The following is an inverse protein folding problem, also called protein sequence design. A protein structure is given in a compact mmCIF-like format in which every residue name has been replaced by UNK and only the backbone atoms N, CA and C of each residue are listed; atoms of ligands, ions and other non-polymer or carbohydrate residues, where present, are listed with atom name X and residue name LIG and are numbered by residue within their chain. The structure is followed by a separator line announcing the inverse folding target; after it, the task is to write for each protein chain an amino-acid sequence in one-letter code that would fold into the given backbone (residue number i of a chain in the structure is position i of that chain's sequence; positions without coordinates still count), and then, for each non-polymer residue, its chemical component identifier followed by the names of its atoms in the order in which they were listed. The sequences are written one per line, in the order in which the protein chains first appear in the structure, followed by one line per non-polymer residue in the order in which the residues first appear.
data_IF_596834857889
#
_entry.id   IF_596834857889
#
_cell.length_a   1.000
_cell.length_b   1.000
_cell.length_c   1.000
_cell.angle_alpha   90.00
_cell.angle_beta   90.00
_cell.angle_gamma   90.00
#
_symmetry.space_group_name_H-M   'P 1'
#
loop_
_entity.id
_entity.type
_entity.pdbx_description
1 polymer ?
#
# COMPACT_ATOMS: atom_id res chain seq x y z
N UNK A 1 24.78 -21.37 -13.72
CA UNK A 1 24.86 -20.53 -12.67
C UNK A 1 24.54 -21.16 -11.33
N UNK A 2 25.69 -22.02 -10.71
CA UNK A 2 25.56 -22.84 -9.34
C UNK A 2 24.95 -21.39 -8.38
N UNK A 3 23.66 -21.64 -7.79
CA UNK A 3 23.38 -20.66 -6.61
C UNK A 3 23.45 -21.52 -5.21
N UNK A 4 24.20 -20.54 -4.87
CA UNK A 4 24.63 -20.52 -3.51
C UNK A 4 23.60 -21.29 -2.48
N UNK A 5 23.70 -22.15 -1.56
CA UNK A 5 22.77 -22.59 -0.43
C UNK A 5 22.02 -21.72 0.32
N UNK A 6 21.24 -21.83 0.51
CA UNK A 6 20.57 -20.18 1.20
C UNK A 6 21.24 -20.58 2.84
N UNK A 7 21.14 -19.73 4.14
CA UNK A 7 21.46 -20.01 4.86
C UNK A 7 20.29 -20.60 5.91
N UNK A 8 21.27 -21.80 6.66
CA UNK A 8 20.37 -22.96 7.40
C UNK A 8 19.70 -22.43 9.07
N UNK A 9 18.77 -23.27 9.32
CA UNK A 9 17.74 -22.60 10.67
C UNK A 9 18.81 -23.15 12.03
N UNK A 10 19.65 -22.56 13.14
CA UNK A 10 20.29 -23.26 13.65
C UNK A 10 21.83 -22.33 13.83
N UNK A 11 22.69 -22.15 12.97
CA UNK A 11 24.08 -21.78 12.66
C UNK A 11 24.13 -19.92 13.06
N UNK A 12 24.76 -19.42 13.84
CA UNK A 12 25.17 -18.22 13.60
C UNK A 12 25.69 -18.08 12.88
N UNK A 13 24.85 -16.87 11.38
CA UNK A 13 25.52 -17.07 9.98
C UNK A 13 25.75 -15.44 10.53
N UNK A 14 26.92 -14.73 10.06
CA UNK A 14 27.56 -13.32 9.93
C UNK A 14 26.50 -12.34 9.11
N UNK A 15 25.85 -11.63 9.38
CA UNK A 15 25.38 -10.88 8.39
C UNK A 15 25.66 -9.92 7.10
N UNK A 16 26.93 -10.12 7.52
CA UNK A 16 27.69 -10.00 5.60
C UNK A 16 27.54 -11.26 5.22
N UNK A 17 27.88 -12.02 5.74
CA UNK A 17 27.21 -13.74 4.75
C UNK A 17 25.78 -13.39 4.27
N UNK A 18 25.19 -13.15 4.79
CA UNK A 18 23.54 -12.94 4.70
C UNK A 18 23.45 -11.82 3.73
N UNK A 19 23.97 -10.85 4.06
CA UNK A 19 24.31 -9.75 2.66
C UNK A 19 24.90 -10.08 1.54
N UNK A 20 25.71 -10.77 1.53
CA UNK A 20 26.31 -11.37 0.31
C UNK A 20 25.24 -12.29 -0.38
N UNK A 21 24.55 -13.46 0.43
CA UNK A 21 23.50 -14.46 0.08
C UNK A 21 22.85 -14.15 -0.45
N UNK A 22 21.91 -12.74 -0.26
CA UNK A 22 20.71 -11.69 -0.56
C UNK A 22 21.25 -11.37 -2.55
N UNK A 23 21.98 -10.82 -2.19
CA UNK A 23 22.98 -10.04 -3.31
C UNK A 23 23.06 -11.18 -4.50
N UNK A 24 23.85 -12.27 -4.12
CA UNK A 24 24.02 -13.13 -4.97
C UNK A 24 22.54 -13.98 -5.56
N UNK A 25 21.46 -13.82 -4.67
CA UNK A 25 19.89 -13.83 -5.12
C UNK A 25 19.36 -13.13 -5.88
N UNK A 26 20.07 -12.03 -6.34
CA UNK A 26 19.73 -10.83 -7.23
C UNK A 26 19.00 -9.90 -6.21
N UNK A 27 18.62 -9.91 -4.79
CA UNK A 27 18.28 -9.27 -4.03
C UNK A 27 18.91 -8.07 -3.21
N UNK A 28 18.74 -6.39 -4.01
CA UNK A 28 19.58 -5.27 -3.67
C UNK A 28 19.18 -4.95 -1.86
N UNK A 29 20.24 -5.17 -1.09
CA UNK A 29 19.88 -4.87 0.24
C UNK A 29 21.08 -3.52 0.61
N UNK A 30 20.57 -3.67 2.16
CA UNK A 30 20.88 -2.37 2.30
C UNK A 30 20.92 -2.58 3.74
N UNK A 31 21.77 -1.96 5.18
CA UNK A 31 22.25 -1.81 6.05
C UNK A 31 21.41 -1.45 6.78
N UNK A 32 20.19 -2.14 8.05
CA UNK A 32 19.94 -1.53 9.00
C UNK A 32 20.76 -1.53 10.19
N UNK A 33 20.45 -0.41 11.07
CA UNK A 33 21.05 -0.02 12.50
C UNK A 33 20.98 -1.48 13.28
N UNK A 34 22.26 -1.70 13.62
CA UNK A 34 22.70 -2.90 15.02
C UNK A 34 21.21 -2.69 16.11
N UNK A 35 20.73 -4.09 15.71
CA UNK A 35 19.77 -4.16 16.71
C UNK A 35 18.36 -4.02 16.24
N UNK A 36 18.05 -3.16 14.92
CA UNK A 36 17.27 -2.27 14.82
C UNK A 36 16.30 -2.95 13.38
N UNK A 37 15.30 -2.86 13.45
CA UNK A 37 14.40 -2.98 11.99
C UNK A 37 14.45 -1.70 11.07
N UNK A 38 15.34 -0.89 11.08
CA UNK A 38 15.57 0.83 10.38
C UNK A 38 16.59 0.62 9.91
N UNK A 39 16.98 1.90 8.55
CA UNK A 39 18.14 1.97 8.28
C UNK A 39 18.80 2.64 9.09
N UNK A 40 20.39 2.95 9.26
CA UNK A 40 21.50 3.69 9.87
C UNK A 40 20.91 5.16 9.71
N UNK A 41 20.97 6.06 10.60
CA UNK A 41 21.83 7.19 9.70
C UNK A 41 21.89 7.65 8.80
N UNK A 42 21.30 8.82 8.41
CA UNK A 42 22.29 9.42 6.86
C UNK A 42 23.17 10.16 7.42
N UNK A 43 24.12 10.22 6.88
CA UNK A 43 25.56 11.14 7.20
C UNK A 43 24.71 13.07 7.12
N UNK A 44 26.04 13.35 7.92
CA UNK A 44 25.18 14.81 8.52
C UNK A 44 24.95 15.71 7.33
N UNK A 45 25.34 15.83 6.00
CA UNK A 45 25.07 17.06 5.22
C UNK A 45 23.74 16.02 4.69
N UNK A 46 23.37 14.87 4.51
CA UNK A 46 21.90 14.35 4.28
C UNK A 46 21.06 14.37 5.33
N UNK A 47 21.62 14.75 6.01
CA UNK A 47 20.41 15.52 7.21
C UNK A 47 20.41 16.73 7.11
N UNK A 48 21.41 17.63 6.89
CA UNK A 48 20.78 18.49 7.26
C UNK A 48 20.29 19.43 6.16
N UNK A 49 20.80 19.19 4.80
CA UNK A 49 20.60 19.57 3.37
C UNK A 49 19.99 18.32 2.81
N UNK A 50 18.55 18.68 2.71
CA UNK A 50 17.15 17.39 2.19
C UNK A 50 16.98 17.60 0.98
N UNK A 51 17.30 16.13 0.32
CA UNK A 51 17.24 16.01 -0.90
C UNK A 51 16.88 14.53 -1.60
N UNK A 52 15.72 14.53 -3.01
CA UNK A 52 15.81 13.44 -3.38
C UNK A 52 16.84 11.77 -3.16
N UNK A 53 16.69 11.20 -2.54
CA UNK A 53 17.64 9.82 -2.71
C UNK A 53 18.18 9.44 -4.14
N UNK A 54 17.11 9.42 -5.32
CA UNK A 54 17.73 9.49 -6.56
C UNK A 54 18.99 10.68 -7.27
N UNK A 55 19.18 11.70 -6.07
CA UNK A 55 20.44 12.51 -6.77
C UNK A 55 21.50 12.96 -5.56
N UNK A 56 21.25 11.84 -5.03
CA UNK A 56 21.95 11.50 -3.22
C UNK A 56 23.44 11.46 -3.73
N UNK A 57 24.35 12.32 -3.83
CA UNK A 57 26.22 11.98 -4.33
C UNK A 57 26.46 10.78 -3.27
N UNK A 58 25.59 10.52 -2.14
CA UNK A 58 26.42 9.44 -1.56
C UNK A 58 26.20 7.89 -2.15
N UNK A 59 25.79 7.88 -3.06
CA UNK A 59 24.87 6.91 -3.98
C UNK A 59 26.27 6.26 -4.87
N UNK A 60 27.06 7.64 -5.11
CA UNK A 60 27.77 7.41 -6.35
C UNK A 60 29.22 6.87 -5.47
N UNK A 61 29.34 7.45 -4.28
CA UNK A 61 30.00 7.16 -3.19
C UNK A 61 30.15 5.92 -2.50
N UNK A 62 28.95 5.20 -2.85
CA UNK A 62 28.82 3.98 -2.68
C UNK A 62 28.38 4.17 -1.07
N UNK A 63 27.90 5.23 -0.41
CA UNK A 63 27.38 5.23 0.71
C UNK A 63 26.21 4.52 1.12
N UNK A 64 25.57 4.13 2.08
CA UNK A 64 24.59 3.71 2.72
C UNK A 64 23.03 5.13 2.76
N UNK A 65 23.67 5.90 2.94
CA UNK A 65 22.58 7.13 2.96
C UNK A 65 21.11 6.99 2.16
N UNK A 66 20.11 6.74 2.66
CA UNK A 66 18.87 7.10 2.25
C UNK A 66 18.42 5.37 2.46
N UNK A 67 18.81 4.66 3.01
CA UNK A 67 18.64 3.34 2.94
C UNK A 67 18.03 2.26 2.01
N UNK A 68 17.40 1.95 2.00
CA UNK A 68 16.70 0.89 0.95
C UNK A 68 16.82 1.64 -0.40
N UNK A 69 16.58 3.46 -0.40
CA UNK A 69 16.78 3.45 -1.67
C UNK A 69 18.26 3.36 -2.31
N UNK A 70 19.46 3.23 -1.66
CA UNK A 70 20.44 2.99 -1.69
C UNK A 70 21.06 1.17 -1.86
N UNK A 71 19.85 0.66 -1.45
CA UNK A 71 20.12 -1.02 -1.82
C UNK A 71 20.96 -1.17 -2.98
N UNK A 72 21.62 -2.49 -3.07
CA UNK A 72 22.96 -2.65 -3.92
C UNK A 72 22.95 -4.46 -3.98
N UNK A 73 23.15 -4.71 -5.20
CA UNK A 73 23.69 -6.01 -5.45
C UNK A 73 25.57 -6.49 -5.74
N UNK A 74 25.71 -4.57 -5.15
CA UNK A 74 27.41 -4.56 -5.68
C UNK A 74 28.02 -5.48 -4.29
N UNK A 75 29.19 -6.83 -5.01
CA UNK A 75 29.89 -7.16 -3.78
C UNK A 75 30.60 -6.59 -3.14
N UNK A 76 31.75 -5.41 -3.91
CA UNK A 76 32.37 -4.24 -3.78
C UNK A 76 32.19 -3.33 -2.34
N UNK A 77 30.52 -2.75 -2.52
CA UNK A 77 29.72 -2.07 -1.65
C UNK A 77 29.28 -2.60 -0.56
N UNK A 78 28.72 -4.02 -0.83
CA UNK A 78 28.65 -4.61 0.55
C UNK A 78 29.19 -4.84 1.36
N UNK A 79 30.90 -5.42 0.97
CA UNK A 79 31.66 -5.86 1.08
C UNK A 79 32.43 -4.51 2.43
N UNK A 80 32.45 -3.14 1.74
CA UNK A 80 33.15 -2.51 2.58
C UNK A 80 32.13 -2.13 3.45
N UNK A 81 30.86 -1.86 3.23
CA UNK A 81 29.64 -1.24 4.32
C UNK A 81 29.67 -2.40 5.85
N UNK A 82 30.09 -3.89 5.43
CA UNK A 82 29.95 -4.41 6.87
C UNK A 82 31.39 -5.05 7.37
N UNK A 83 32.20 -4.36 6.38
CA UNK A 83 33.55 -4.06 7.21
C UNK A 83 33.78 -3.24 7.67
N UNK A 84 33.30 -1.87 7.70
CA UNK A 84 33.09 -0.55 8.37
C UNK A 84 32.31 -1.04 9.79
N UNK A 85 31.38 -1.58 9.61
CA UNK A 85 30.19 -1.96 10.73
C UNK A 85 29.67 -3.26 10.90
N UNK A 86 30.59 -4.19 10.98
CA UNK A 86 29.94 -5.33 11.43
C UNK A 86 28.87 -5.71 12.00
N UNK A 87 27.90 -5.03 12.58
CA UNK A 87 27.27 -5.41 13.37
C UNK A 87 25.54 -4.98 12.78
N UNK A 88 25.71 -4.37 11.99
CA UNK A 88 24.83 -3.62 10.69
C UNK A 88 24.10 -5.37 10.37
N UNK A 89 22.64 -5.08 11.09
CA UNK A 89 21.33 -6.13 9.99
C UNK A 89 21.67 -5.97 8.50
N UNK A 90 20.78 -6.85 8.18
CA UNK A 90 20.54 -6.51 6.90
C UNK A 90 19.45 -6.41 6.08
N UNK A 91 18.67 -5.97 5.20
CA UNK A 91 17.70 -5.58 4.71
C UNK A 91 17.45 -5.62 3.24
N UNK A 92 16.11 -5.96 2.56
CA UNK A 92 15.89 -6.23 1.47
C UNK A 92 15.16 -5.10 0.80
N UNK A 93 15.28 -4.35 0.17
CA UNK A 93 15.07 -3.58 -1.08
C UNK A 93 13.58 -4.90 -2.03
N UNK A 94 12.22 -4.50 -1.75
CA UNK A 94 11.31 -5.21 -2.77
C UNK A 94 11.25 -4.97 -3.93
N UNK A 95 10.74 -3.58 -4.24
CA UNK A 95 10.61 -3.04 -5.70
C UNK A 95 11.67 -3.76 -6.22
N UNK A 96 13.29 -3.10 -6.40
CA UNK A 96 14.22 -3.47 -7.19
C UNK A 96 14.78 -5.43 -7.12
N UNK A 97 14.40 -5.81 -6.09
CA UNK A 97 14.22 -7.12 -6.14
C UNK A 97 13.05 -8.15 -6.91
N UNK A 98 11.89 -7.23 -7.41
CA UNK A 98 11.05 -8.15 -7.91
C UNK A 98 10.21 -8.89 -7.20
N UNK A 99 10.16 -8.30 -6.03
CA UNK A 99 9.45 -9.04 -4.89
C UNK A 99 8.25 -8.83 -4.06
N UNK A 100 7.32 -9.28 -3.87
CA UNK A 100 5.67 -9.09 -3.22
C UNK A 100 5.87 -9.85 -1.79
N UNK A 101 6.12 -9.53 -0.49
CA UNK A 101 6.06 -10.23 0.63
C UNK A 101 4.77 -9.83 1.73
N UNK A 102 4.10 -10.75 1.82
CA UNK A 102 3.33 -10.34 2.83
C UNK A 102 4.24 -10.56 4.11
N UNK A 103 3.46 -9.70 4.66
CA UNK A 103 4.52 -9.24 6.11
C UNK A 103 3.20 -9.72 7.41
N UNK A 104 2.74 -11.02 8.07
CA UNK A 104 1.79 -11.46 8.43
C UNK A 104 1.88 -11.01 9.97
N UNK A 105 1.29 -10.43 10.49
CA UNK A 105 1.46 -10.19 11.99
C UNK A 105 0.77 -11.42 13.15
N UNK A 106 1.33 -11.06 14.63
CA UNK A 106 0.82 -12.36 15.37
C UNK A 106 -0.33 -11.27 16.38
N UNK A 107 -0.21 -9.89 16.43
CA UNK A 107 -0.39 -9.54 17.53
C UNK A 107 -2.13 -9.70 17.59
N UNK A 108 -2.64 -10.20 19.15
CA UNK A 108 -3.89 -10.54 19.55
C UNK A 108 -4.24 -8.63 19.52
N UNK A 109 -4.41 -8.27 19.25
CA UNK A 109 -5.51 -6.78 19.60
C UNK A 109 -6.87 -6.62 19.37
N UNK A 110 -7.58 -5.81 19.80
CA UNK A 110 -9.07 -5.53 19.14
C UNK A 110 -9.46 -5.80 17.72
N UNK A 111 -10.11 -6.65 17.53
CA UNK A 111 -10.29 -6.99 16.05
C UNK A 111 -11.51 -6.02 15.39
N UNK A 112 -11.14 -5.12 14.36
CA UNK A 112 -11.95 -4.17 13.80
C UNK A 112 -13.05 -4.48 13.46
N UNK A 113 -14.28 -3.79 13.26
CA UNK A 113 -15.11 -3.76 12.47
C UNK A 113 -15.09 -5.16 10.98
N UNK A 114 -16.19 -5.61 11.21
CA UNK A 114 -15.72 -6.53 9.90
C UNK A 114 -15.56 -6.16 8.76
N UNK A 115 -16.13 -5.14 7.83
CA UNK A 115 -16.31 -4.21 7.00
C UNK A 115 -14.51 -4.13 6.56
N UNK A 116 -13.42 -4.10 7.89
CA UNK A 116 -12.25 -3.87 8.04
C UNK A 116 -11.57 -4.95 7.38
N UNK A 117 -12.16 -6.16 7.87
CA UNK A 117 -11.27 -7.57 7.84
C UNK A 117 -10.22 -7.68 6.58
N UNK A 118 -11.59 -7.91 5.59
CA UNK A 118 -10.90 -7.90 4.17
C UNK A 118 -11.23 -6.71 3.27
N UNK A 119 -10.70 -5.62 2.85
CA UNK A 119 -11.20 -4.40 2.32
C UNK A 119 -11.97 -4.88 1.30
N UNK A 120 -13.51 -4.68 0.93
CA UNK A 120 -13.75 -4.72 -0.40
C UNK A 120 -14.80 -6.16 -0.28
N UNK A 121 -14.14 -6.87 0.31
CA UNK A 121 -15.14 -8.36 0.30
C UNK A 121 -16.19 -8.26 2.35
N UNK A 122 -17.52 -8.40 1.45
CA UNK A 122 -18.65 -8.33 2.77
C UNK A 122 -18.69 -9.50 3.08
N UNK A 123 -18.21 -9.71 4.66
CA UNK A 123 -18.48 -10.76 5.53
C UNK A 123 -19.32 -10.53 6.32
N UNK A 124 -20.82 -11.21 5.99
CA UNK A 124 -22.02 -11.09 6.13
C UNK A 124 -22.45 -12.16 8.00
N UNK A 125 -23.13 -11.56 8.46
CA UNK A 125 -23.38 -11.92 10.15
C UNK A 125 -23.26 -13.11 10.63
N UNK A 126 -23.65 -14.07 9.42
CA UNK A 126 -23.57 -15.01 9.72
C UNK A 126 -22.42 -16.02 9.54
N UNK A 127 -20.98 -15.87 9.36
CA UNK A 127 -19.70 -15.84 9.30
C UNK A 127 -19.54 -15.64 10.89
N UNK A 128 -19.40 -17.11 11.48
CA UNK A 128 -18.79 -16.90 12.82
C UNK A 128 -17.41 -16.69 12.99
N UNK A 129 -16.64 -15.43 13.85
CA UNK A 129 -15.45 -15.01 13.60
C UNK A 129 -14.90 -14.90 14.89
N UNK A 130 -15.91 -15.78 15.98
CA UNK A 130 -15.16 -16.24 17.01
C UNK A 130 -13.75 -17.02 16.75
N UNK A 131 -12.91 -16.33 17.99
CA UNK A 131 -11.31 -17.15 17.78
C UNK A 131 -10.14 -16.31 16.53
N UNK A 132 -11.26 -15.53 15.53
CA UNK A 132 -9.99 -14.74 15.16
C UNK A 132 -9.35 -13.18 16.06
N UNK A 133 -7.98 -13.76 15.47
CA UNK A 133 -7.32 -12.58 16.28
C UNK A 133 -6.25 -11.76 15.83
N UNK A 134 -5.62 -12.73 14.55
CA UNK A 134 -4.31 -11.81 13.98
C UNK A 134 -4.45 -11.71 12.66
N UNK A 135 -3.58 -11.32 11.90
CA UNK A 135 -2.98 -11.30 10.64
C UNK A 135 -3.11 -12.71 9.70
N UNK A 136 -3.24 -13.78 10.75
CA UNK A 136 -3.02 -15.58 10.24
C UNK A 136 -4.54 -16.03 10.09
N UNK A 137 -5.08 -15.33 10.87
CA UNK A 137 -6.60 -15.72 10.76
C UNK A 137 -7.05 -14.92 9.81
N UNK A 138 -7.31 -13.65 9.22
CA UNK A 138 -7.65 -13.12 8.15
C UNK A 138 -6.81 -13.51 7.14
N UNK A 139 -6.17 -14.05 6.91
CA UNK A 139 -5.37 -14.23 5.99
C UNK A 139 -5.91 -15.37 5.34
N UNK A 140 -6.21 -16.64 6.41
CA UNK A 140 -6.81 -17.61 6.31
C UNK A 140 -8.40 -17.95 5.79
N UNK A 141 -8.81 -16.48 6.29
CA UNK A 141 -10.34 -16.50 6.04
C UNK A 141 -10.21 -16.17 4.34
N UNK A 142 -9.64 -14.78 4.00
CA UNK A 142 -9.46 -14.87 2.80
C UNK A 142 -8.97 -16.11 1.70
N UNK A 143 -8.34 -17.04 2.27
CA UNK A 143 -7.71 -17.93 1.15
C UNK A 143 -9.24 -19.07 1.26
N UNK A 144 -9.76 -19.11 2.51
CA UNK A 144 -11.04 -19.77 2.46
C UNK A 144 -12.17 -19.54 1.92
N UNK A 145 -12.01 -18.34 1.46
CA UNK A 145 -13.30 -17.47 0.53
C UNK A 145 -13.33 -17.50 -0.88
N UNK A 146 -11.76 -17.59 -1.13
CA UNK A 146 -11.25 -17.64 -2.34
C UNK A 146 -11.32 -19.66 -3.07
N UNK A 147 -11.35 -20.24 -1.79
CA UNK A 147 -11.61 -22.10 -2.46
C UNK A 147 -9.69 -22.39 -2.80
N UNK A 148 -8.78 -21.43 -2.02
CA UNK A 148 -6.96 -21.22 -2.17
C UNK A 148 -6.23 -22.03 -0.69
N UNK A 149 -5.37 -22.69 -1.20
CA UNK A 149 -4.69 -23.05 0.14
C UNK A 149 -4.55 -22.01 0.73
N UNK A 150 -4.17 -21.55 2.04
CA UNK A 150 -3.39 -20.71 2.90
C UNK A 150 -2.14 -20.46 2.68
N UNK A 151 -1.99 -19.08 2.54
CA UNK A 151 -0.19 -18.30 2.42
C UNK A 151 0.71 -19.06 3.21
N UNK A 152 0.31 -18.63 4.63
CA UNK A 152 0.95 -19.17 5.48
C UNK A 152 1.50 -20.88 5.39
N UNK A 153 0.82 -21.65 4.93
CA UNK A 153 0.82 -22.97 4.55
C UNK A 153 1.96 -23.45 3.51
N UNK A 154 2.36 -22.22 2.49
CA UNK A 154 2.66 -22.37 1.17
C UNK A 154 4.27 -22.55 1.80
N UNK A 155 4.70 -24.21 2.02
CA UNK A 155 6.06 -24.64 1.51
C UNK A 155 7.22 -24.42 0.47
N UNK A 156 5.97 -24.54 -0.44
CA UNK A 156 6.92 -23.83 -2.28
C UNK A 156 7.66 -22.88 -2.28
N UNK A 157 7.75 -21.68 -1.29
CA UNK A 157 8.22 -20.13 -1.70
C UNK A 157 8.68 -20.30 -0.02
N UNK A 158 9.64 -19.00 -0.08
CA UNK A 158 10.26 -18.89 1.14
C UNK A 158 9.61 -17.89 2.21
N UNK A 159 9.29 -18.37 3.40
CA UNK A 159 8.60 -18.24 4.52
C UNK A 159 9.90 -17.18 5.54
N UNK A 160 9.32 -17.17 6.20
CA UNK A 160 10.39 -16.19 7.38
C UNK A 160 9.78 -15.80 9.00
N UNK A 161 10.13 -16.70 9.93
CA UNK A 161 9.38 -16.08 11.23
C UNK A 161 10.05 -14.98 11.54
N UNK A 162 9.24 -13.65 11.91
CA UNK A 162 9.84 -13.00 12.68
C UNK A 162 9.57 -12.65 14.24
N UNK A 163 10.40 -12.01 14.75
CA UNK A 163 10.92 -11.79 15.80
C UNK A 163 9.53 -11.68 17.09
N UNK A 164 8.65 -10.92 16.74
CA UNK A 164 7.00 -10.92 17.55
C UNK A 164 6.48 -11.95 17.19
N UNK A 165 6.60 -13.45 16.46
CA UNK A 165 5.82 -14.63 16.54
C UNK A 165 4.51 -14.55 14.34
N UNK A 166 5.24 -13.09 14.26
CA UNK A 166 4.41 -13.00 12.75
C UNK A 166 5.54 -13.89 11.68
N UNK A 167 5.12 -13.43 10.28
CA UNK A 167 5.67 -14.53 9.18
C UNK A 167 5.58 -13.40 7.91
N UNK A 168 6.78 -13.96 7.37
CA UNK A 168 7.19 -13.32 5.92
C UNK A 168 6.94 -14.34 5.27
N UNK A 169 5.90 -13.86 4.19
CA UNK A 169 5.83 -15.07 2.94
C UNK A 169 6.16 -14.37 1.68
N UNK A 170 7.35 -14.55 0.96
CA UNK A 170 8.10 -13.92 0.10
C UNK A 170 7.56 -14.56 -1.22
N UNK A 171 7.17 -13.81 -2.07
CA UNK A 171 7.09 -14.30 -3.72
C UNK A 171 7.79 -13.08 -4.14
N UNK A 172 8.27 -13.48 -5.36
CA UNK A 172 8.47 -12.68 -6.96
C UNK A 172 7.58 -12.65 -7.67
N UNK A 173 7.51 -11.36 -8.31
CA UNK A 173 6.63 -10.79 -9.08
C UNK A 173 7.23 -11.21 -10.33
N UNK A 174 6.45 -12.55 -10.93
CA UNK A 174 6.16 -12.62 -12.42
C UNK A 174 6.61 -11.55 -13.63
N UNK A 175 5.53 -10.51 -13.37
CA UNK A 175 5.62 -9.79 -14.27
C UNK A 175 6.33 -8.45 -13.96
N UNK A 176 7.50 -8.18 -14.76
CA UNK A 176 7.71 -6.90 -14.53
C UNK A 176 7.24 -5.47 -14.92
N UNK A 177 6.68 -5.94 -15.36
CA UNK A 177 5.09 -4.48 -15.89
C UNK A 177 4.24 -3.88 -14.91
N UNK A 178 4.18 -5.04 -13.93
CA UNK A 178 3.29 -4.58 -13.25
C UNK A 178 4.10 -4.85 -11.91
N UNK A 179 3.32 -3.11 -11.02
CA UNK A 179 4.24 -2.43 -10.03
C UNK A 179 3.13 -2.73 -9.01
N UNK A 180 3.44 -3.45 -7.74
CA UNK A 180 2.95 -3.36 -6.56
C UNK A 180 3.17 -2.40 -5.55
N UNK A 181 2.53 -1.66 -5.01
CA UNK A 181 2.90 -0.67 -4.15
C UNK A 181 2.66 -1.12 -2.83
N UNK A 182 3.54 -1.16 -1.24
CA UNK A 182 3.56 -1.13 -0.47
C UNK A 182 2.52 -1.14 0.47
N UNK A 183 1.71 -1.64 1.84
CA UNK A 183 0.82 -1.05 2.24
C UNK A 183 0.97 -1.59 3.72
N UNK A 184 0.08 -1.31 4.31
CA UNK A 184 0.11 -1.49 6.06
C UNK A 184 -1.60 -2.13 6.28
N UNK A 185 -1.51 -3.65 6.88
CA UNK A 185 -2.67 -4.00 7.28
C UNK A 185 -3.71 -3.54 7.96
N UNK A 186 -3.87 -2.21 8.97
CA UNK A 186 -4.25 -1.31 9.26
C UNK A 186 -4.86 -0.10 8.84
N UNK A 187 -4.37 -0.01 7.02
CA UNK A 187 -4.65 1.03 6.62
C UNK A 187 -6.28 1.30 6.31
N UNK A 188 -6.67 2.35 6.04
CA UNK A 188 -8.01 2.72 5.68
C UNK A 188 -8.23 2.86 3.70
N UNK A 189 -7.13 3.02 3.84
CA UNK A 189 -7.14 3.34 2.60
C UNK A 189 -6.70 1.86 1.41
N UNK A 190 -6.02 0.84 2.02
CA UNK A 190 -5.13 0.09 1.25
C UNK A 190 -4.71 -0.74 1.84
N UNK A 191 -5.36 -1.94 1.81
CA UNK A 191 -4.61 -3.21 2.28
C UNK A 191 -5.49 -4.75 2.13
N UNK A 192 -4.49 -5.43 2.66
CA UNK A 192 -4.94 -6.36 1.35
C UNK A 192 -5.85 -7.69 2.50
N UNK A 193 -5.33 -7.55 3.92
CA UNK A 193 -6.32 -8.01 4.76
C UNK A 193 -5.98 -7.37 6.05
N UNK A 194 -6.62 -7.31 7.15
CA UNK A 194 -6.43 -7.18 8.42
C UNK A 194 -5.18 -7.41 9.11
N UNK A 195 -4.09 -6.76 9.34
CA UNK A 195 -2.80 -7.06 10.45
C UNK A 195 -2.13 -8.05 8.67
N UNK A 196 -2.37 -7.59 7.61
CA UNK A 196 -1.18 -8.07 6.31
C UNK A 196 -0.79 -7.00 5.87
N UNK A 197 0.47 -6.50 5.96
CA UNK A 197 1.13 -5.96 5.25
C UNK A 197 1.54 -6.30 4.19
N UNK A 198 1.66 -5.62 3.22
CA UNK A 198 2.23 -5.69 1.82
C UNK A 198 3.33 -5.18 1.64
N UNK A 199 4.48 -5.57 1.36
CA UNK A 199 6.11 -4.74 1.23
C UNK A 199 6.71 -5.19 -0.37
N UNK A 200 6.13 -4.57 -1.16
CA UNK A 200 6.57 -4.44 -2.72
C UNK A 200 7.48 -3.22 -2.94
N UNK A 201 6.76 -2.45 -3.97
CA UNK A 201 7.42 -1.36 -4.37
C UNK A 201 7.27 -0.37 -3.91
N UNK A 202 8.79 0.22 -3.32
CA UNK A 202 9.16 1.56 -2.19
C UNK A 202 8.97 0.82 -0.76
N UNK A 203 9.42 0.03 -0.40
CA UNK A 203 9.04 -0.87 0.56
C UNK A 203 10.48 -1.40 0.87
N UNK A 204 10.72 -2.09 2.02
CA UNK A 204 11.80 -3.43 2.28
C UNK A 204 11.03 -3.80 3.40
N UNK A 205 12.07 -4.77 3.55
CA UNK A 205 12.04 -6.23 4.16
C UNK A 205 13.40 -6.34 5.07
N UNK A 206 13.21 -6.79 6.39
CA UNK A 206 14.44 -7.81 7.56
C UNK A 206 14.58 -8.99 6.52
N UNK A 207 15.90 -9.03 6.29
CA UNK A 207 16.55 -10.24 5.37
C UNK A 207 16.60 -11.66 6.24
N UNK A 208 16.54 -12.79 5.91
CA UNK A 208 16.63 -13.70 6.81
C UNK A 208 17.73 -14.24 7.45
N UNK A 209 17.62 -14.46 9.07
CA UNK A 209 18.72 -14.72 10.09
C UNK A 209 19.38 -13.48 10.51
N UNK A 210 18.56 -12.45 9.73
CA UNK A 210 18.63 -11.00 10.52
C UNK A 210 18.73 -10.84 12.13
N UNK A 211 19.70 -10.26 12.95
CA UNK A 211 19.00 -10.23 14.10
C UNK A 211 18.70 -8.60 14.64
N UNK A 212 17.44 -8.49 15.37
CA UNK A 212 17.40 -7.34 16.10
C UNK A 212 16.72 -7.25 17.75
N UNK A 213 16.92 -6.49 18.16
CA UNK A 213 16.73 -6.60 19.92
C UNK A 213 15.23 -7.51 19.71
N UNK A 214 14.67 -7.41 19.54
CA UNK A 214 13.35 -8.61 19.65
C UNK A 214 13.81 -9.81 19.43
N UNK A 215 15.00 -9.85 18.65
CA UNK A 215 15.30 -11.66 18.53
C UNK A 215 15.68 -11.49 16.72
N UNK A 216 15.82 -13.00 16.24
CA UNK A 216 15.92 -13.29 15.21
C UNK A 216 14.78 -13.31 13.81
N UNK A 217 14.91 -13.38 12.69
CA UNK A 217 14.07 -13.24 11.32
C UNK A 217 14.79 -14.78 10.93
N UNK A 218 14.16 -15.57 11.43
CA UNK A 218 14.13 -17.40 11.08
C UNK A 218 13.46 -18.17 10.10
N UNK A 219 14.22 -18.06 8.96
CA UNK A 219 13.40 -19.44 7.92
C UNK A 219 12.99 -20.19 8.35
N UNK A 220 11.59 -20.84 7.87
CA UNK A 220 10.90 -21.90 8.34
C UNK A 220 11.40 -22.86 7.07
N UNK A 221 11.39 -24.04 7.45
CA UNK A 221 11.25 -25.43 7.07
C UNK A 221 10.43 -25.27 5.68
N UNK A 222 10.82 -25.72 4.25
CA UNK A 222 10.64 -25.72 3.25
C UNK A 222 11.55 -24.87 2.44
N UNK A 223 11.34 -24.33 0.79
CA UNK A 223 11.95 -23.22 0.27
C UNK A 223 12.48 -22.28 0.97
N UNK A 224 13.85 -22.03 0.41
CA UNK A 224 14.91 -21.82 0.38
C UNK A 224 14.46 -20.21 -0.82
N UNK A 225 13.67 -20.14 -1.65
CA UNK A 225 13.39 -19.58 -2.98
C UNK A 225 12.54 -19.00 -3.13
N UNK A 226 11.95 -17.66 -3.51
CA UNK A 226 10.47 -17.40 -3.80
C UNK A 226 10.09 -17.76 -4.53
N UNK A 227 8.81 -18.59 -4.94
CA UNK A 227 7.91 -18.92 -5.42
C UNK A 227 7.49 -17.63 -6.42
N UNK A 228 7.16 -17.88 -7.65
CA UNK A 228 6.04 -16.84 -8.94
C UNK A 228 5.13 -16.52 -7.41
N UNK A 229 4.40 -15.13 -7.71
CA UNK A 229 3.26 -14.90 -6.79
C UNK A 229 1.91 -15.34 -7.34
N UNK A 230 1.01 -16.04 -6.51
CA UNK A 230 0.20 -16.96 -6.77
C UNK A 230 -1.03 -15.97 -7.54
N UNK A 231 -1.47 -16.42 -8.58
CA UNK A 231 -2.39 -15.42 -10.03
C UNK A 231 -3.32 -15.16 -8.71
N UNK A 232 -4.11 -15.69 -7.86
CA UNK A 232 -5.06 -15.71 -7.22
C UNK A 232 -4.71 -14.38 -6.13
N UNK A 233 -3.24 -14.26 -5.71
CA UNK A 233 -3.12 -13.50 -4.66
C UNK A 233 -2.42 -12.19 -5.77
N UNK A 234 -2.26 -12.32 -6.73
CA UNK A 234 -2.13 -11.27 -7.67
C UNK A 234 -3.72 -10.42 -7.93
N UNK A 235 -4.83 -11.16 -8.44
CA UNK A 235 -6.00 -10.68 -8.43
C UNK A 235 -6.11 -9.96 -6.87
N UNK A 236 -6.18 -10.61 -5.81
CA UNK A 236 -6.69 -9.46 -4.48
C UNK A 236 -5.79 -8.53 -4.72
N UNK A 237 -4.75 -8.31 -4.96
CA UNK A 237 -3.65 -7.17 -5.07
C UNK A 237 -4.36 -6.16 -5.58
N UNK A 238 -4.78 -6.24 -7.22
CA UNK A 238 -5.34 -5.76 -7.80
C UNK A 238 -6.63 -5.46 -7.23
N UNK A 239 -7.71 -6.10 -6.69
CA UNK A 239 -8.87 -5.57 -6.09
C UNK A 239 -8.69 -4.76 -5.09
N UNK A 240 -7.33 -4.84 -4.47
CA UNK A 240 -7.40 -3.85 -3.01
C UNK A 240 -6.58 -2.64 -3.64
N UNK A 241 -6.65 -2.22 -4.81
CA UNK A 241 -6.00 -0.83 -5.41
C UNK A 241 -4.00 -1.14 -5.35
N UNK A 242 -3.16 -2.45 -5.03
CA UNK A 242 -1.91 -2.33 -4.77
C UNK A 242 -1.42 -2.34 -6.15
N UNK A 243 -1.97 -2.09 -7.35
CA UNK A 243 -1.23 -2.20 -8.71
C UNK A 243 -2.23 -0.73 -8.80
N UNK A 244 -0.75 0.29 -9.27
CA UNK A 244 -1.32 1.79 -9.08
C UNK A 244 -2.35 1.32 -10.79
N UNK A 245 -3.50 1.82 -11.01
CA UNK A 245 -3.71 1.87 -12.19
C UNK A 245 -2.60 3.28 -12.77
N UNK A 246 -2.39 3.00 -13.94
CA UNK A 246 -1.44 3.95 -14.73
C UNK A 246 -2.50 5.23 -15.20
N UNK A 247 -2.36 6.23 -14.49
CA UNK A 247 -3.29 6.83 -14.93
C UNK A 247 -2.77 7.43 -16.52
N UNK A 248 -3.67 7.52 -17.42
CA UNK A 248 -3.38 7.51 -18.84
C UNK A 248 -2.09 9.15 -18.41
N UNK A 249 -0.83 8.76 -18.73
CA UNK A 249 -0.23 9.76 -19.04
C UNK A 249 -1.05 10.86 -19.41
N UNK A 250 -1.40 12.15 -18.99
CA UNK A 250 -2.43 13.13 -19.82
C UNK A 250 -1.70 13.53 -20.92
N UNK A 251 -2.47 13.36 -22.18
CA UNK A 251 -2.15 13.11 -23.28
C UNK A 251 -1.88 14.46 -23.84
N UNK A 252 -0.42 14.36 -23.73
CA UNK A 252 -0.29 15.90 -24.62
C UNK A 252 -1.75 17.08 -24.91
N UNK A 253 -1.82 18.14 -23.98
CA UNK A 253 -3.00 19.05 -24.21
C UNK A 253 -3.26 18.99 -25.39
N UNK A 254 -4.04 18.80 -26.62
CA UNK A 254 -4.00 19.66 -28.07
C UNK A 254 -3.98 21.44 -27.79
N UNK A 255 -3.52 21.93 -28.39
CA UNK A 255 -3.81 23.40 -28.40
C UNK A 255 -4.61 23.91 -28.30
N UNK A 256 -4.98 25.02 -27.48
CA UNK A 256 -6.37 25.69 -27.41
C UNK A 256 -7.29 25.80 -28.24
N UNK A 257 -7.86 24.91 -29.08
CA UNK A 257 -8.92 25.15 -30.29
C UNK A 257 -10.16 24.94 -29.41
N UNK A 258 -10.82 26.11 -29.44
CA UNK A 258 -11.99 26.34 -29.36
C UNK A 258 -13.01 26.14 -27.63
N UNK A 259 -13.06 27.00 -27.05
CA UNK A 259 -13.47 27.15 -25.66
C UNK A 259 -15.03 26.39 -25.65
N UNK A 260 -15.21 25.17 -24.83
CA UNK A 260 -16.11 24.56 -24.55
C UNK A 260 -17.71 25.48 -23.97
N UNK A 261 -18.49 25.52 -24.79
CA UNK A 261 -19.85 25.99 -24.82
C UNK A 261 -20.09 25.83 -23.23
N UNK A 262 -20.64 26.64 -22.11
CA UNK A 262 -20.83 26.25 -21.04
C UNK A 262 -22.30 25.98 -21.55
N UNK A 263 -21.99 24.50 -20.90
CA UNK A 263 -24.07 23.63 -21.20
C UNK A 263 -24.20 24.26 -19.68
N UNK A 264 -24.97 25.20 -18.57
CA UNK A 264 -25.68 25.15 -17.59
C UNK A 264 -26.31 23.99 -17.26
N UNK A 265 -26.00 23.28 -15.78
CA UNK A 265 -26.81 21.80 -15.43
C UNK A 265 -28.01 21.99 -15.60
N UNK A 266 -28.35 20.44 -16.76
CA UNK A 266 -30.13 20.63 -16.81
C UNK A 266 -30.61 20.41 -15.32
N UNK A 267 -32.01 20.75 -15.39
CA UNK A 267 -32.93 20.80 -14.28
C UNK A 267 -32.79 19.47 -13.62
N UNK A 268 -32.60 18.35 -14.41
CA UNK A 268 -32.37 16.81 -13.22
C UNK A 268 -31.70 16.50 -12.83
N UNK A 269 -30.29 17.47 -13.30
CA UNK A 269 -28.74 17.42 -12.51
C UNK A 269 -29.37 17.95 -11.02
N UNK A 270 -29.72 19.02 -11.26
CA UNK A 270 -29.71 20.18 -9.91
C UNK A 270 -30.96 19.16 -9.12
N UNK A 271 -32.20 18.52 -9.60
CA UNK A 271 -32.77 17.90 -8.70
C UNK A 271 -32.30 16.50 -8.26
N UNK A 272 -31.31 15.59 -8.74
CA UNK A 272 -30.71 14.67 -7.95
C UNK A 272 -29.85 15.18 -7.52
N UNK A 273 -28.66 16.26 -7.28
CA UNK A 273 -27.58 16.77 -6.26
C UNK A 273 -28.30 17.39 -4.98
N UNK A 274 -29.34 18.46 -5.21
CA UNK A 274 -29.73 19.20 -4.27
C UNK A 274 -30.19 18.53 -2.71
N UNK A 275 -30.85 17.55 -2.61
CA UNK A 275 -31.19 16.62 -1.94
C UNK A 275 -30.07 16.38 -1.11
N UNK A 276 -28.96 15.81 -1.68
CA UNK A 276 -27.75 15.40 -1.03
C UNK A 276 -26.85 16.49 -0.50
N UNK A 277 -26.70 17.89 -1.20
CA UNK A 277 -26.14 18.80 -0.60
C UNK A 277 -27.17 19.76 0.65
N UNK A 278 -28.43 19.37 0.38
CA UNK A 278 -29.02 20.10 1.74
C UNK A 278 -28.54 18.91 2.61
N UNK A 279 -28.65 17.63 2.98
CA UNK A 279 -28.02 17.09 4.03
C UNK A 279 -26.47 16.93 4.21
N UNK A 280 -25.57 17.31 3.59
CA UNK A 280 -24.28 18.01 4.09
C UNK A 280 -24.82 19.11 4.91
N UNK A 281 -25.36 20.27 4.17
CA UNK A 281 -25.64 21.92 4.96
C UNK A 281 -26.19 21.49 6.56
N UNK A 282 -27.46 20.35 6.28
CA UNK A 282 -27.87 20.71 7.91
C UNK A 282 -26.99 19.68 8.57
N UNK A 283 -25.54 19.17 8.26
CA UNK A 283 -25.00 18.96 9.59
C UNK A 283 -24.15 20.17 10.19
N UNK A 284 -24.69 21.38 9.46
CA UNK A 284 -23.87 22.43 10.53
C UNK A 284 -24.75 23.09 11.80
N UNK A 285 -25.55 21.74 11.94
CA UNK A 285 -26.57 22.19 13.35
C UNK A 285 -26.01 21.22 14.55
N UNK A 286 -24.74 20.39 14.23
CA UNK A 286 -24.23 19.20 14.99
C UNK A 286 -22.84 19.68 15.10
N UNK A 287 -22.07 19.72 16.13
CA UNK A 287 -20.86 20.46 15.51
C UNK A 287 -19.57 19.10 15.25
N UNK A 288 -20.28 18.10 15.84
CA UNK A 288 -19.13 16.42 15.75
C UNK A 288 -20.23 15.44 15.68
N UNK A 289 -20.14 14.43 14.60
CA UNK A 289 -20.89 13.29 14.25
C UNK A 289 -21.83 14.04 13.45
N UNK A 290 -22.77 12.81 12.87
CA UNK A 290 -23.86 13.53 12.04
C UNK A 290 -23.66 12.88 10.98
N UNK A 291 -22.97 11.63 10.29
CA UNK A 291 -22.60 11.30 8.95
C UNK A 291 -21.96 12.38 8.16
N UNK A 292 -21.56 13.22 8.89
CA UNK A 292 -21.15 14.01 7.69
C UNK A 292 -20.48 13.88 6.40
N UNK A 293 -19.17 13.25 7.14
CA UNK A 293 -18.59 12.53 5.93
C UNK A 293 -19.07 11.43 4.60
N UNK A 294 -20.16 10.75 5.19
CA UNK A 294 -20.89 9.64 4.30
C UNK A 294 -21.27 10.29 3.41
N UNK A 295 -22.71 11.34 3.76
CA UNK A 295 -23.21 12.27 2.74
C UNK A 295 -22.05 13.72 2.47
N UNK A 296 -20.93 13.68 2.50
CA UNK A 296 -20.51 14.50 1.50
C UNK A 296 -19.83 13.60 0.58
N UNK A 297 -19.53 12.60 0.67
CA UNK A 297 -18.90 11.32 -0.53
C UNK A 297 -20.06 11.19 -1.23
N UNK A 298 -21.12 10.33 -0.40
CA UNK A 298 -22.68 10.47 -1.52
C UNK A 298 -22.80 11.58 -2.13
N UNK A 299 -22.75 13.10 -2.03
CA UNK A 299 -23.01 14.19 -3.09
C UNK A 299 -22.10 14.29 -3.60
N UNK A 300 -20.47 13.92 -3.37
CA UNK A 300 -19.93 14.13 -4.60
C UNK A 300 -19.51 13.16 -5.28
N UNK A 301 -19.32 11.90 -5.00
CA UNK A 301 -19.82 10.73 -5.90
C UNK A 301 -20.71 10.58 -6.97
N UNK A 302 -22.41 11.36 -6.17
CA UNK A 302 -23.40 11.55 -7.37
C UNK A 302 -23.05 12.40 -8.45
N UNK A 303 -22.62 13.73 -7.92
CA UNK A 303 -22.03 14.63 -8.67
C UNK A 303 -20.74 14.01 -9.67
N UNK A 304 -19.89 13.48 -9.19
CA UNK A 304 -18.73 13.09 -9.84
C UNK A 304 -19.42 12.16 -11.30
N UNK A 305 -20.59 11.15 -11.31
CA UNK A 305 -21.17 10.54 -12.32
C UNK A 305 -22.21 11.81 -12.99
N UNK A 306 -22.78 12.43 -12.72
CA UNK A 306 -23.54 13.36 -13.54
C UNK A 306 -22.47 14.49 -14.08
N UNK A 307 -21.26 14.64 -13.81
CA UNK A 307 -20.12 15.53 -14.98
C UNK A 307 -19.54 14.46 -15.68
N UNK A 308 -19.63 13.34 -15.87
CA UNK A 308 -19.39 12.06 -16.76
C UNK A 308 -20.40 11.93 -17.96
N UNK A 309 -21.84 12.07 -17.20
CA UNK A 309 -22.53 11.87 -17.58
C UNK A 309 -23.29 12.80 -18.99
N UNK A 310 -22.59 14.15 -18.66
CA UNK A 310 -22.54 15.39 -19.03
C UNK A 310 -23.53 16.28 -18.77
N UNK A 311 -24.46 16.15 -17.66
CA UNK A 311 -25.26 17.07 -16.99
C UNK A 311 -25.00 17.73 -15.70
N UNK A 312 -23.79 18.05 -15.83
CA UNK A 312 -22.80 18.76 -14.79
C UNK A 312 -21.90 19.76 -15.02
N UNK A 313 -21.17 20.75 -14.96
CA UNK A 313 -20.08 21.03 -15.28
C UNK A 313 -18.97 20.60 -14.08
N UNK A 314 -17.93 19.82 -13.88
CA UNK A 314 -16.84 19.50 -13.38
C UNK A 314 -16.80 20.88 -12.45
N UNK A 315 -16.53 22.22 -12.78
CA UNK A 315 -16.28 23.26 -12.17
C UNK A 315 -17.09 23.79 -10.99
N UNK A 316 -18.28 23.53 -11.65
CA UNK A 316 -19.23 23.76 -10.65
C UNK A 316 -20.06 23.05 -9.87
N UNK A 317 -20.06 21.61 -10.30
CA UNK A 317 -19.86 20.16 -9.26
C UNK A 317 -18.91 20.75 -8.15
N UNK A 318 -17.75 20.95 -8.48
CA UNK A 318 -16.58 20.85 -7.56
C UNK A 318 -16.62 22.56 -6.39
N UNK A 319 -16.83 23.40 -6.75
CA UNK A 319 -17.39 24.69 -6.23
C UNK A 319 -19.10 24.28 -5.38
N UNK A 320 -20.17 23.42 -5.73
CA UNK A 320 -20.82 23.62 -5.02
C UNK A 320 -20.65 22.72 -3.97
N UNK A 321 -20.03 21.26 -4.15
CA UNK A 321 -19.53 20.82 -2.68
C UNK A 321 -18.87 21.28 -1.69
N UNK A 322 -17.65 22.04 -2.16
CA UNK A 322 -16.83 22.90 -1.50
C UNK A 322 -17.12 23.50 -0.46
N UNK A 323 -18.32 24.64 -1.16
CA UNK A 323 -19.15 25.73 -0.34
C UNK A 323 -19.89 25.17 0.48
N UNK A 324 -20.70 24.31 0.04
CA UNK A 324 -21.25 23.11 0.98
C UNK A 324 -21.02 22.75 2.43
N UNK A 325 -19.55 22.01 2.22
CA UNK A 325 -18.38 21.52 3.10
C UNK A 325 -17.91 22.28 4.10
N UNK A 326 -17.76 23.93 3.41
CA UNK A 326 -16.99 24.94 4.11
C UNK A 326 -18.35 25.38 5.19
N UNK A 327 -19.44 25.35 4.89
CA UNK A 327 -20.57 26.21 5.28
C UNK A 327 -20.39 25.21 7.11
N UNK A 328 -20.69 23.29 6.71
CA UNK A 328 -21.09 22.44 7.32
C UNK A 328 -20.03 22.59 8.76
N UNK A 329 -18.42 22.65 7.90
CA UNK A 329 -17.25 22.09 8.63
C UNK A 329 -16.14 23.11 8.41
N UNK A 330 -16.25 24.53 8.54
CA UNK A 330 -15.39 25.27 8.37
C UNK A 330 -13.95 25.03 8.45
N UNK A 331 -13.57 24.12 9.77
CA UNK A 331 -12.35 23.69 10.37
C UNK A 331 -11.35 22.48 9.48
N UNK A 332 -12.26 22.12 8.65
CA UNK A 332 -11.64 20.88 8.20
C UNK A 332 -11.85 20.45 6.46
N UNK A 333 -11.39 21.55 5.91
CA UNK A 333 -11.05 22.43 4.33
C UNK A 333 -10.49 21.34 3.69
N UNK A 334 -8.86 20.63 4.22
CA UNK A 334 -7.78 19.97 3.33
C UNK A 334 -9.06 18.47 3.48
N UNK A 335 -9.17 18.37 4.13
CA UNK A 335 -9.81 17.04 4.33
C UNK A 335 -11.47 16.74 3.76
N UNK A 336 -12.07 17.73 3.65
CA UNK A 336 -13.31 17.97 2.75
C UNK A 336 -13.06 17.76 1.36
N UNK A 337 -11.86 18.92 0.71
CA UNK A 337 -11.25 18.91 -0.19
C UNK A 337 -11.01 17.26 -0.75
N UNK A 338 -10.24 16.28 -0.20
CA UNK A 338 -9.80 15.25 -0.21
C UNK A 338 -10.64 13.96 0.01
N UNK A 339 -11.98 14.14 0.43
CA UNK A 339 -13.47 13.87 0.07
C UNK A 339 -13.94 13.79 -1.01
N UNK A 340 -13.89 15.31 -1.44
CA UNK A 340 -14.42 15.71 -2.99
C UNK A 340 -14.14 15.16 -4.13
N UNK A 341 -12.60 15.41 -4.36
CA UNK A 341 -11.64 14.63 -5.11
C UNK A 341 -11.54 13.37 -5.79
N UNK A 342 -11.51 12.93 -4.45
CA UNK A 342 -11.69 11.02 -4.18
C UNK A 342 -13.13 10.43 -4.95
N UNK A 343 -13.78 11.33 -4.24
CA UNK A 343 -15.51 11.04 -4.78
C UNK A 343 -15.93 11.39 -6.05
N UNK A 344 -15.99 12.21 -6.33
CA UNK A 344 -16.05 13.09 -7.44
C UNK A 344 -15.37 11.65 -8.83
N UNK A 345 -13.94 11.63 -8.30
CA UNK A 345 -13.47 10.64 -9.50
C UNK A 345 -13.76 9.20 -9.48
N UNK A 346 -14.56 8.88 -8.39
CA UNK A 346 -14.86 7.66 -8.14
C UNK A 346 -16.16 7.72 -8.82
N UNK A 347 -17.29 8.31 -8.55
CA UNK A 347 -18.41 8.64 -9.38
C UNK A 347 -18.14 8.64 -10.91
N UNK A 348 -17.10 9.71 -11.24
CA UNK A 348 -16.96 9.34 -12.42
C UNK A 348 -16.78 8.11 -13.47
N UNK A 349 -16.18 7.11 -12.30
CA UNK A 349 -16.46 5.84 -13.32
C UNK A 349 -18.21 5.29 -13.58
N UNK A 350 -18.69 5.88 -12.93
CA UNK A 350 -19.91 5.18 -13.43
C UNK A 350 -21.02 6.43 -13.50
N UNK A 351 -21.15 6.62 -14.71
CA UNK A 351 -21.36 7.96 -15.38
C UNK A 351 -23.23 7.49 -15.38
N UNK A 352 -23.87 8.56 -14.46
CA UNK A 352 -25.19 8.57 -14.15
C UNK A 352 -26.06 9.38 -15.40
N UNK A 353 -27.12 8.91 -15.79
CA UNK A 353 -27.99 9.21 -16.92
C UNK A 353 -28.99 9.78 -15.92
N UNK A 354 -29.89 10.76 -15.77
CA UNK A 354 -31.27 11.12 -15.49
C UNK A 354 -31.90 10.66 -16.27
N UNK A 355 -32.86 9.89 -16.02
CA UNK A 355 -33.58 8.84 -16.82
C UNK A 355 -34.69 10.03 -17.47
N UNK A 356 -34.58 10.42 -18.77
CA UNK A 356 -35.17 11.08 -19.42
C UNK A 356 -36.27 10.22 -19.94
N UNK A 357 -37.82 10.63 -19.77
CA UNK A 357 -39.05 10.57 -19.79
C UNK A 357 -39.00 11.39 -21.67
N UNK A 358 -38.87 9.98 -22.82
CA UNK A 358 -39.07 10.52 -23.65
C UNK A 358 -40.78 11.49 -23.83
#
# INVERSE_FOLDING_TARGET
MFRQPGPVPGESVAPHAVARWCAAAGWPVHPLAPGQKVPPANCETCREDRHAPGVCPCRDKGRWCHGFHAATTDPGRIDSWWEAQPRFGVGVSCGPADLVVLDVDAHAVEVPDRARLLPGIPIGPQVDLAGLATGFDTLALLAALRGQQNPTDDDTTLRVRTPSGGLHIWYRNPDPLVRYRSSTGSSPKTALAWQVDVRADRGYIVAPMTRTAAGRYLPVDGSRWPAPLPGWLAAELVRTSHVPTAMPLQAARPAPGAAPRQRQAGPAAIQLLDPLLAEVAACTATPQGASFTEKLNRAAYTAGGLVQGGHLAAHEARELLLETARSARPSQERRNLTIIESALSAGALRPFHPRGRS
#
